data_IF_367429883517
#
_entry.id   IF_367429883517
#
_cell.length_a   1.000
_cell.length_b   1.000
_cell.length_c   1.000
_cell.angle_alpha   90.00
_cell.angle_beta   90.00
_cell.angle_gamma   90.00
#
_symmetry.space_group_name_H-M   'P 1'
#
loop_
_entity.id
_entity.type
_entity.pdbx_description
1 polymer ?
#
# COMPACT_ATOMS: atom_id res chain seq x y z
N UNK A 1 5.28 -29.16 18.89
CA UNK A 1 6.02 -30.23 18.18
C UNK A 1 7.40 -29.11 17.18
N UNK A 2 8.04 -30.19 16.54
CA UNK A 2 9.46 -30.26 15.69
C UNK A 2 8.77 -29.47 14.37
N UNK A 3 7.74 -29.98 14.20
CA UNK A 3 6.94 -30.24 12.99
C UNK A 3 5.92 -28.54 12.86
N UNK A 4 5.43 -28.14 13.81
CA UNK A 4 4.61 -27.15 14.01
C UNK A 4 5.51 -26.46 13.96
N UNK A 5 5.11 -24.62 13.71
CA UNK A 5 5.69 -23.72 13.85
C UNK A 5 4.58 -22.61 14.47
N UNK A 6 4.56 -21.49 14.93
CA UNK A 6 3.78 -20.58 15.21
C UNK A 6 4.66 -19.18 15.34
N UNK A 7 4.02 -17.90 15.00
CA UNK A 7 4.84 -17.09 14.90
C UNK A 7 4.02 -15.89 15.24
N UNK A 8 4.25 -15.36 16.31
CA UNK A 8 2.98 -13.74 16.36
C UNK A 8 4.13 -12.67 15.89
N UNK A 9 3.31 -11.20 15.83
CA UNK A 9 4.08 -9.97 15.35
C UNK A 9 3.21 -9.23 15.75
N UNK A 10 4.09 -7.83 16.35
CA UNK A 10 3.16 -7.02 16.40
C UNK A 10 4.44 -5.80 16.28
N UNK A 11 3.61 -4.90 14.80
CA UNK A 11 4.49 -3.34 14.69
C UNK A 11 3.78 -2.28 15.45
N UNK A 12 4.15 -1.32 16.08
CA UNK A 12 3.52 -0.55 16.92
C UNK A 12 2.74 0.83 15.87
N UNK A 13 2.45 1.98 15.48
CA UNK A 13 1.98 2.67 14.69
C UNK A 13 3.37 3.71 15.02
N UNK A 14 3.38 4.42 13.96
CA UNK A 14 4.42 5.06 13.94
C UNK A 14 4.30 6.47 13.37
N UNK A 15 4.74 7.59 14.05
CA UNK A 15 4.39 9.19 13.64
C UNK A 15 5.35 9.96 12.92
N UNK A 16 5.33 10.59 12.03
CA UNK A 16 6.01 11.24 11.58
C UNK A 16 5.51 13.11 11.12
N UNK A 17 6.65 14.07 11.54
CA UNK A 17 5.64 15.13 11.03
C UNK A 17 6.92 15.05 9.69
N UNK A 18 6.23 15.21 8.47
CA UNK A 18 6.60 15.36 7.29
C UNK A 18 6.88 16.68 7.12
N UNK A 19 8.34 17.10 6.07
CA UNK A 19 8.74 18.94 6.38
C UNK A 19 8.95 18.80 5.01
N UNK A 20 8.12 20.09 4.11
CA UNK A 20 8.98 19.96 2.63
C UNK A 20 8.62 21.98 2.47
N UNK A 21 8.67 22.00 1.22
CA UNK A 21 8.20 23.29 0.48
C UNK A 21 7.47 23.30 -0.26
N UNK A 22 6.15 23.98 -0.55
CA UNK A 22 5.09 24.23 -1.39
C UNK A 22 6.05 25.24 -2.69
N UNK A 23 5.64 24.73 -3.50
CA UNK A 23 6.39 25.26 -4.71
C UNK A 23 5.20 26.03 -5.78
N UNK A 24 4.31 26.67 -6.11
CA UNK A 24 3.37 27.46 -6.54
C UNK A 24 3.66 28.45 -7.87
N UNK A 25 2.88 27.78 -8.85
CA UNK A 25 3.38 28.54 -10.22
C UNK A 25 1.48 29.25 -10.49
N UNK A 26 1.75 30.53 -10.36
CA UNK A 26 0.23 31.50 -10.75
C UNK A 26 0.43 31.77 -11.74
N UNK A 27 -1.02 31.99 -12.22
CA UNK A 27 -1.04 33.25 -13.90
C UNK A 27 -0.80 34.03 -13.54
N UNK A 28 -0.95 34.27 -14.76
CA UNK A 28 -1.11 36.08 -14.86
C UNK A 28 -1.46 36.90 -14.40
N UNK A 29 -3.57 36.48 -14.62
CA UNK A 29 -4.54 36.42 -14.38
C UNK A 29 -4.77 36.70 -13.01
N UNK A 30 -4.17 35.92 -11.84
CA UNK A 30 -3.66 35.74 -10.15
C UNK A 30 -2.99 36.84 -10.29
N UNK A 31 -1.67 36.85 -10.67
CA UNK A 31 -0.73 38.17 -10.17
C UNK A 31 -1.44 39.27 -10.45
N UNK A 32 -2.30 39.78 -11.55
CA UNK A 32 -2.81 40.75 -11.64
C UNK A 32 -4.15 41.08 -10.75
N UNK A 33 -5.07 39.63 -9.64
CA UNK A 33 -5.60 40.32 -9.15
C UNK A 33 -5.05 40.54 -7.63
N UNK A 34 -3.80 40.02 -7.60
CA UNK A 34 -2.81 40.18 -6.68
C UNK A 34 -2.67 41.40 -6.15
N UNK A 35 -2.29 42.26 -7.68
CA UNK A 35 -1.68 43.67 -7.58
C UNK A 35 -2.70 44.83 -7.53
N UNK A 36 -4.03 44.40 -7.35
CA UNK A 36 -5.32 45.24 -6.76
C UNK A 36 -5.16 45.26 -4.97
N UNK A 37 -5.13 46.11 -4.10
CA UNK A 37 -4.91 46.40 -3.15
C UNK A 37 -6.40 45.90 -2.65
N UNK A 38 -7.53 45.96 -3.36
CA UNK A 38 -8.41 45.90 -3.07
C UNK A 38 -9.27 44.27 -2.64
N UNK A 39 -8.59 44.08 -3.57
CA UNK A 39 -8.62 42.12 -3.99
C UNK A 39 -7.52 41.47 -3.38
N UNK A 40 -6.19 41.55 -3.15
CA UNK A 40 -5.71 40.96 -2.73
C UNK A 40 -5.73 40.85 -1.03
N UNK A 41 -5.94 41.06 -0.10
CA UNK A 41 -6.31 41.04 1.16
C UNK A 41 -7.73 40.03 1.19
N UNK A 42 -8.14 39.64 0.54
CA UNK A 42 -9.24 38.67 -0.01
C UNK A 42 -8.64 37.01 -0.78
N UNK A 43 -7.43 37.18 -1.44
CA UNK A 43 -7.51 36.09 -1.97
C UNK A 43 -6.01 35.51 -1.12
N UNK A 44 -6.21 34.65 -0.83
CA UNK A 44 -5.32 33.73 -0.56
C UNK A 44 -3.88 33.65 -1.37
N UNK A 45 -2.29 33.64 -0.39
CA UNK A 45 -1.48 34.43 -1.35
C UNK A 45 -0.35 32.77 -1.79
N UNK A 46 -0.93 32.42 -2.74
CA UNK A 46 -0.34 31.25 -2.89
C UNK A 46 1.24 31.07 -3.74
N UNK A 47 1.97 31.77 -2.79
CA UNK A 47 3.67 31.86 -2.29
C UNK A 47 5.08 30.82 -2.46
N UNK A 48 5.72 30.26 -2.46
CA UNK A 48 6.52 29.71 -2.30
C UNK A 48 6.68 29.62 -0.55
N UNK A 49 6.52 28.60 0.06
CA UNK A 49 6.81 28.47 1.97
C UNK A 49 6.88 27.03 1.68
N UNK A 50 7.77 27.28 2.96
CA UNK A 50 7.52 25.56 3.52
C UNK A 50 6.16 25.08 3.96
N UNK A 51 6.00 23.52 4.62
CA UNK A 51 4.92 23.28 4.58
C UNK A 51 5.55 21.88 5.34
N UNK A 52 4.19 21.82 6.60
CA UNK A 52 4.36 20.21 7.00
C UNK A 52 2.99 19.69 7.54
N UNK A 53 3.22 18.28 7.00
CA UNK A 53 1.94 17.23 7.34
C UNK A 53 2.79 16.42 8.32
N UNK A 54 1.07 15.83 9.19
CA UNK A 54 1.65 14.87 10.04
C UNK A 54 1.26 13.53 9.48
N UNK A 55 2.07 12.40 9.41
CA UNK A 55 1.77 10.96 8.94
C UNK A 55 1.65 10.29 10.45
N UNK A 56 0.96 9.07 10.13
CA UNK A 56 0.81 8.10 10.85
C UNK A 56 0.71 6.73 10.47
N UNK A 57 1.78 5.74 10.45
CA UNK A 57 1.94 4.52 10.17
C UNK A 57 0.91 3.51 10.51
N UNK A 58 0.08 3.02 10.30
CA UNK A 58 -0.71 1.90 10.97
C UNK A 58 -0.35 0.84 11.72
N UNK A 59 -0.42 0.54 12.98
CA UNK A 59 -0.11 -0.63 13.60
C UNK A 59 -0.41 -1.73 12.72
N UNK A 60 0.33 -2.64 13.05
CA UNK A 60 0.17 -4.07 12.21
C UNK A 60 0.20 -5.23 13.80
N UNK A 61 -0.57 -6.37 13.04
CA UNK A 61 -0.71 -7.82 14.26
C UNK A 61 -0.86 -8.97 13.04
N UNK A 62 -0.31 -9.70 13.24
CA UNK A 62 -0.04 -10.75 12.25
C UNK A 62 -0.15 -12.31 13.52
N UNK A 63 -0.09 -13.46 12.64
CA UNK A 63 -0.09 -14.65 13.45
C UNK A 63 0.29 -15.59 12.56
N UNK A 64 0.77 -16.65 11.67
CA UNK A 64 0.98 -17.31 10.89
C UNK A 64 1.45 -18.78 11.61
N UNK A 65 1.12 -19.79 11.10
CA UNK A 65 1.48 -20.95 11.01
C UNK A 65 1.77 -21.57 10.42
N UNK A 66 2.58 -22.65 10.32
CA UNK A 66 3.54 -23.74 9.36
C UNK A 66 3.41 -25.09 9.99
N UNK A 67 2.85 -26.01 8.89
CA UNK A 67 3.21 -27.34 9.36
C UNK A 67 4.14 -28.10 8.36
N UNK A 68 5.49 -28.76 8.51
CA UNK A 68 5.44 -29.38 7.81
C UNK A 68 5.87 -31.05 7.98
N UNK A 69 5.28 -31.46 6.60
CA UNK A 69 5.38 -32.97 7.28
C UNK A 69 6.45 -33.51 6.26
N UNK A 70 6.75 -34.83 6.19
CA UNK A 70 7.93 -35.38 5.47
C UNK A 70 8.04 -34.32 4.03
N UNK A 71 7.35 -34.26 3.15
CA UNK A 71 7.67 -34.35 2.04
C UNK A 71 6.49 -33.12 1.32
N UNK A 72 6.22 -32.44 2.51
CA UNK A 72 5.11 -30.99 2.54
C UNK A 72 5.30 -30.06 3.23
N UNK A 73 4.86 -28.85 3.36
CA UNK A 73 4.46 -28.04 4.00
C UNK A 73 3.29 -27.03 3.79
N UNK A 74 2.58 -27.08 4.72
CA UNK A 74 1.20 -26.23 4.89
C UNK A 74 1.32 -24.76 5.56
N UNK A 75 1.44 -23.65 5.03
CA UNK A 75 1.76 -22.26 5.84
C UNK A 75 0.08 -21.24 5.92
N UNK A 76 -0.23 -21.01 6.86
CA UNK A 76 -1.84 -19.88 7.09
C UNK A 76 -1.18 -19.06 7.69
N UNK A 77 -1.30 -17.27 6.88
CA UNK A 77 -1.16 -16.02 7.86
C UNK A 77 -2.61 -15.11 7.93
N UNK A 78 -2.53 -14.53 8.92
CA UNK A 78 -3.45 -13.59 9.00
C UNK A 78 -2.98 -12.55 9.61
N UNK A 79 -3.55 -11.10 8.92
CA UNK A 79 -2.91 -9.76 9.43
C UNK A 79 -4.38 -8.92 9.58
N UNK A 80 -3.73 -8.04 10.47
CA UNK A 80 -4.65 -7.05 10.77
C UNK A 80 -3.69 -5.71 11.08
N UNK A 81 -4.29 -4.63 10.19
CA UNK A 81 -3.55 -3.53 10.09
C UNK A 81 -4.67 -2.53 10.27
N UNK A 82 -4.00 -1.68 11.35
CA UNK A 82 -4.87 -0.81 12.08
C UNK A 82 -4.86 0.80 10.96
N UNK A 83 -5.19 0.51 9.72
CA UNK A 83 -5.07 1.91 8.87
C UNK A 83 -6.51 2.96 9.31
N UNK A 84 -7.12 2.37 10.44
CA UNK A 84 -8.46 3.75 11.14
C UNK A 84 -7.00 4.82 11.58
N UNK A 85 -5.94 4.76 11.92
CA UNK A 85 -4.86 5.38 12.25
C UNK A 85 -4.67 6.80 11.15
N UNK A 86 -5.24 5.83 10.21
CA UNK A 86 -4.81 7.02 9.02
C UNK A 86 -6.10 7.66 8.41
N UNK A 87 -6.79 9.16 8.84
CA UNK A 87 -7.96 9.61 8.32
C UNK A 87 -7.59 11.01 7.73
N UNK A 88 -6.96 11.90 7.92
CA UNK A 88 -6.95 12.47 7.01
C UNK A 88 -5.34 13.09 7.29
N UNK A 89 -5.22 13.45 5.44
CA UNK A 89 -3.35 14.15 5.19
C UNK A 89 -3.61 15.48 4.92
N UNK A 90 -3.14 16.81 6.12
CA UNK A 90 -3.09 18.02 5.99
C UNK A 90 -1.95 18.30 5.93
N UNK A 91 -1.58 19.37 4.83
CA UNK A 91 -0.68 20.16 4.95
C UNK A 91 -0.57 21.98 5.39
N UNK A 92 0.18 22.09 6.15
CA UNK A 92 0.25 23.26 6.76
C UNK A 92 1.54 24.03 6.09
N UNK A 93 0.99 25.35 5.88
CA UNK A 93 1.68 26.15 5.01
C UNK A 93 2.65 27.22 6.18
N UNK A 94 3.51 27.39 5.61
CA UNK A 94 4.52 28.14 6.96
C UNK A 94 4.39 29.28 6.71
N UNK A 95 3.17 29.86 5.65
CA UNK A 95 2.42 31.08 5.70
C UNK A 95 1.44 31.49 6.10
N UNK A 96 0.36 32.50 5.34
CA UNK A 96 -0.86 32.69 5.78
C UNK A 96 -1.80 32.22 4.48
N UNK A 97 -1.37 31.31 4.34
CA UNK A 97 -2.32 30.04 3.14
C UNK A 97 -2.74 29.15 4.24
N UNK A 98 -4.17 28.77 3.71
CA UNK A 98 -5.50 27.97 4.22
C UNK A 98 -4.27 26.62 4.01
N UNK A 99 -4.88 25.66 5.38
CA UNK A 99 -4.05 24.34 4.87
C UNK A 99 -4.78 23.90 3.83
N UNK A 100 -4.30 22.65 3.28
CA UNK A 100 -5.00 21.71 2.56
C UNK A 100 -5.02 20.57 3.43
N UNK A 101 -6.26 20.22 3.33
CA UNK A 101 -6.61 18.39 3.88
C UNK A 101 -7.13 17.42 2.97
N UNK A 102 -7.12 16.25 2.48
CA UNK A 102 -7.59 15.43 2.10
C UNK A 102 -8.03 14.48 3.09
N UNK A 103 -9.37 13.90 3.23
CA UNK A 103 -10.05 13.20 4.30
C UNK A 103 -9.82 11.95 3.49
N UNK A 104 -9.06 10.63 4.25
CA UNK A 104 -8.90 9.27 3.29
C UNK A 104 -10.66 8.45 4.30
N UNK A 105 -10.66 8.82 5.46
CA UNK A 105 -11.83 8.26 6.24
C UNK A 105 -11.35 6.45 6.27
N UNK A 106 -10.31 6.08 6.34
CA UNK A 106 -9.73 4.64 5.82
C UNK A 106 -9.68 3.45 7.09
N UNK A 107 -10.32 2.34 6.60
CA UNK A 107 -10.84 1.39 7.82
C UNK A 107 -9.92 0.59 8.30
N UNK A 108 -9.67 -0.51 9.16
CA UNK A 108 -8.87 -1.59 9.28
C UNK A 108 -8.88 -2.71 8.47
N UNK A 109 -8.07 -2.96 8.15
CA UNK A 109 -7.96 -4.07 6.93
C UNK A 109 -7.44 -5.54 7.35
N UNK A 110 -7.66 -6.54 6.80
CA UNK A 110 -7.43 -7.63 7.20
C UNK A 110 -6.90 -8.23 5.62
N UNK A 111 -5.76 -9.35 6.10
CA UNK A 111 -5.13 -10.05 5.50
C UNK A 111 -4.89 -11.23 5.54
N UNK A 112 -5.30 -12.10 4.42
CA UNK A 112 -5.04 -14.18 5.21
C UNK A 112 -4.77 -14.48 3.61
N UNK A 113 -3.97 -15.54 4.18
CA UNK A 113 -3.14 -16.29 2.86
C UNK A 113 -3.23 -17.80 3.49
N UNK A 114 -3.11 -18.75 2.70
CA UNK A 114 -3.03 -20.06 2.39
C UNK A 114 -1.62 -20.31 1.22
N UNK A 115 -1.10 -21.31 1.55
CA UNK A 115 0.05 -21.69 0.58
C UNK A 115 0.93 -22.71 1.55
N UNK A 116 1.43 -23.63 0.72
CA UNK A 116 2.49 -24.86 0.85
C UNK A 116 3.37 -24.89 -0.44
N UNK A 117 4.49 -26.10 0.16
CA UNK A 117 5.30 -26.66 -0.43
C UNK A 117 5.43 -28.19 -0.65
N UNK A 118 5.91 -28.81 -2.29
CA UNK A 118 5.79 -30.23 -2.19
C UNK A 118 7.01 -30.24 -2.68
N UNK A 119 7.65 -30.90 -1.96
CA UNK A 119 9.18 -31.94 -2.89
C UNK A 119 8.92 -32.87 -3.50
N UNK A 120 9.28 -32.76 -4.82
CA UNK A 120 8.88 -33.75 -5.37
C UNK A 120 9.96 -34.83 -6.23
N UNK A 121 11.03 -34.31 -5.55
CA UNK A 121 12.67 -35.34 -4.82
C UNK A 121 13.17 -34.30 -4.34
N UNK A 122 14.59 -34.81 -4.44
CA UNK A 122 15.80 -34.39 -3.30
C UNK A 122 15.83 -33.20 -4.10
N UNK A 123 15.85 -32.85 -5.48
CA UNK A 123 16.70 -31.74 -6.43
C UNK A 123 14.97 -30.72 -6.21
N UNK A 124 13.85 -30.71 -6.69
CA UNK A 124 12.63 -30.26 -7.10
C UNK A 124 11.91 -29.71 -5.81
N UNK A 125 11.68 -28.99 -5.31
CA UNK A 125 10.48 -28.36 -5.00
C UNK A 125 9.70 -27.26 -5.25
N UNK A 126 8.35 -27.51 -5.54
CA UNK A 126 7.20 -26.61 -5.88
C UNK A 126 6.08 -25.89 -4.73
N UNK A 127 6.20 -24.76 -5.47
CA UNK A 127 5.24 -24.08 -3.80
C UNK A 127 4.04 -23.41 -4.73
N UNK A 128 3.20 -23.63 -3.93
CA UNK A 128 1.94 -22.69 -4.68
C UNK A 128 1.22 -21.87 -3.40
N UNK A 129 0.19 -20.71 -3.57
CA UNK A 129 -0.01 -20.21 -2.36
C UNK A 129 -1.62 -19.19 -2.78
N UNK A 130 -2.47 -18.84 -2.25
CA UNK A 130 -3.31 -17.75 -2.79
C UNK A 130 -3.75 -16.85 -1.59
N UNK A 131 -3.79 -15.70 -1.80
CA UNK A 131 -4.33 -14.70 -0.82
C UNK A 131 -5.05 -13.88 -0.83
N UNK A 132 -6.06 -13.08 0.20
CA UNK A 132 -6.85 -11.73 0.37
C UNK A 132 -6.19 -10.43 0.80
N UNK A 133 -6.18 -9.76 0.34
CA UNK A 133 -5.91 -8.21 0.86
C UNK A 133 -6.85 -7.59 0.54
N UNK A 134 -7.66 -7.14 2.08
CA UNK A 134 -8.93 -5.94 1.95
C UNK A 134 -8.74 -4.76 1.75
N UNK A 135 -9.18 -4.17 0.93
CA UNK A 135 -9.16 -2.46 1.14
C UNK A 135 -9.05 -1.42 2.03
N UNK A 136 -8.49 -1.14 2.50
CA UNK A 136 -9.22 0.29 3.61
C UNK A 136 -9.97 1.58 2.76
N UNK A 137 -9.94 1.51 1.82
CA UNK A 137 -10.80 2.90 0.99
C UNK A 137 -12.35 2.23 1.26
N UNK A 138 -13.10 3.48 1.63
CA UNK A 138 -14.55 3.44 1.50
C UNK A 138 -14.93 4.10 -0.31
N UNK A 139 -15.92 3.87 -0.56
CA UNK A 139 -16.07 4.20 -2.17
C UNK A 139 -16.49 5.90 -1.93
N UNK A 140 -17.17 6.17 -0.91
CA UNK A 140 -17.41 7.77 -0.57
C UNK A 140 -16.16 8.91 -0.45
N UNK A 141 -14.71 7.90 -0.52
CA UNK A 141 -13.71 8.89 0.29
C UNK A 141 -13.00 8.43 -0.82
N UNK A 142 -12.74 7.35 -1.59
CA UNK A 142 -11.93 7.18 -2.85
C UNK A 142 -11.33 8.08 -3.36
N UNK A 143 -10.39 7.92 -3.89
CA UNK A 143 -9.65 9.52 -4.83
C UNK A 143 -8.94 8.49 -6.06
N UNK A 144 -8.70 9.14 -6.80
CA UNK A 144 -8.48 8.59 -8.25
C UNK A 144 -6.65 8.84 -7.51
N UNK A 145 -6.33 9.67 -6.86
CA UNK A 145 -4.68 9.29 -6.46
C UNK A 145 -4.48 8.03 -5.74
N UNK A 146 -5.38 7.59 -5.01
CA UNK A 146 -5.40 6.11 -4.57
C UNK A 146 -6.18 5.56 -4.21
N UNK A 147 -6.86 4.65 -5.92
CA UNK A 147 -7.84 4.19 -6.31
C UNK A 147 -7.46 2.49 -6.15
N UNK A 148 -7.58 2.57 -4.52
CA UNK A 148 -7.25 0.99 -4.01
C UNK A 148 -8.62 0.36 -4.14
N UNK A 149 -8.29 -1.39 -4.45
CA UNK A 149 -9.02 -2.30 -4.11
C UNK A 149 -9.22 -2.96 -3.31
N UNK A 150 -10.25 -4.60 -3.10
CA UNK A 150 -9.81 -5.61 -2.27
C UNK A 150 -8.58 -6.67 -3.32
N UNK A 151 -7.51 -7.37 -3.29
CA UNK A 151 -6.59 -7.56 -3.66
C UNK A 151 -6.73 -9.52 -3.58
N UNK A 152 -6.49 -9.92 -4.59
CA UNK A 152 -6.54 -11.26 -4.75
C UNK A 152 -5.24 -12.04 -5.30
N UNK A 153 -4.44 -12.79 -4.36
CA UNK A 153 -3.55 -12.92 -5.27
C UNK A 153 -3.55 -14.70 -5.50
N UNK A 154 -2.92 -15.02 -6.55
CA UNK A 154 -2.62 -16.62 -6.70
C UNK A 154 -0.91 -16.37 -7.21
N UNK A 155 -0.13 -17.22 -6.51
CA UNK A 155 1.67 -17.69 -6.57
C UNK A 155 1.62 -18.86 -6.74
N UNK A 156 2.74 -18.94 -7.78
CA UNK A 156 3.12 -20.23 -7.30
C UNK A 156 4.89 -20.19 -7.40
N UNK A 157 5.69 -21.18 -7.40
CA UNK A 157 7.14 -20.98 -7.30
C UNK A 157 7.83 -22.27 -7.62
N UNK A 158 9.08 -22.72 -7.44
CA UNK A 158 9.80 -23.39 -7.91
C UNK A 158 11.50 -23.25 -6.80
N UNK A 159 12.03 -24.77 -6.47
CA UNK A 159 13.29 -24.22 -6.55
C UNK A 159 14.07 -25.77 -6.49
N UNK A 160 14.94 -25.29 -7.69
CA UNK A 160 15.84 -26.39 -7.95
C UNK A 160 17.25 -26.56 -7.20
N UNK A 161 17.75 -27.22 -6.89
CA UNK A 161 18.80 -28.03 -6.53
C UNK A 161 19.64 -28.85 -7.56
N UNK A 162 20.76 -27.56 -8.37
CA UNK A 162 21.18 -27.95 -9.24
C UNK A 162 22.65 -28.78 -9.57
N UNK A 163 23.27 -28.39 -8.02
CA UNK A 163 24.56 -29.35 -7.46
C UNK A 163 24.08 -29.11 -6.03
N UNK A 164 25.24 -29.69 -5.21
CA UNK A 164 24.69 -29.67 -3.96
C UNK A 164 25.04 -28.37 -3.60
N UNK A 165 25.76 -27.25 -4.06
CA UNK A 165 26.08 -26.03 -3.71
C UNK A 165 25.03 -25.13 -4.79
N UNK A 166 24.92 -25.38 -5.11
CA UNK A 166 23.89 -24.43 -6.15
C UNK A 166 22.55 -24.54 -6.52
N UNK A 167 21.66 -23.88 -6.04
CA UNK A 167 20.20 -23.83 -6.00
C UNK A 167 19.71 -22.76 -6.51
N UNK A 168 18.53 -22.77 -7.54
CA UNK A 168 18.28 -21.98 -8.35
C UNK A 168 16.37 -21.72 -7.87
N UNK A 169 16.20 -20.34 -7.52
CA UNK A 169 14.71 -20.29 -7.28
C UNK A 169 13.66 -19.65 -8.42
N UNK A 170 12.52 -20.24 -8.80
CA UNK A 170 11.66 -19.31 -9.35
C UNK A 170 10.14 -18.80 -8.68
N UNK A 171 9.92 -17.78 -9.17
CA UNK A 171 8.57 -17.23 -8.65
C UNK A 171 7.80 -16.81 -9.67
N UNK A 172 6.33 -17.08 -9.22
CA UNK A 172 5.47 -16.01 -10.14
C UNK A 172 4.24 -15.79 -9.26
N UNK A 173 3.81 -14.32 -9.49
CA UNK A 173 2.42 -14.08 -8.74
C UNK A 173 1.66 -13.24 -9.53
N UNK A 174 0.07 -13.45 -9.47
CA UNK A 174 -0.81 -12.65 -10.26
C UNK A 174 -1.31 -11.99 -8.97
N UNK A 175 -1.53 -10.57 -9.51
CA UNK A 175 -2.56 -10.36 -8.41
C UNK A 175 -4.16 -9.31 -9.26
N UNK A 176 -5.00 -10.22 -8.45
CA UNK A 176 -5.96 -9.68 -9.25
C UNK A 176 -6.83 -8.53 -8.34
N UNK A 177 -6.74 -7.45 -8.71
CA UNK A 177 -7.23 -6.21 -7.76
C UNK A 177 -8.75 -5.89 -8.51
N UNK A 178 -9.78 -5.90 -7.44
CA UNK A 178 -11.19 -5.70 -7.88
C UNK A 178 -11.32 -4.05 -7.95
N UNK A 179 -12.46 -3.63 -9.18
CA UNK A 179 -12.43 -2.58 -9.55
C UNK A 179 -13.12 -1.38 -9.07
N UNK A 180 -11.37 -0.81 -8.59
CA UNK A 180 -12.26 0.78 -8.11
C UNK A 180 -13.23 1.76 -8.60
N UNK A 181 -14.21 2.04 -8.08
CA UNK A 181 -15.22 2.77 -8.63
C UNK A 181 -14.97 3.90 -7.86
N UNK A 182 -14.71 5.43 -8.53
CA UNK A 182 -14.13 6.72 -7.52
C UNK A 182 -15.19 7.77 -8.45
N UNK A 183 -15.64 8.54 -7.67
CA UNK A 183 -16.83 9.19 -7.94
C UNK A 183 -16.63 10.20 -6.71
N UNK A 184 -16.07 11.31 -7.75
CA UNK A 184 -15.59 12.51 -6.16
C UNK A 184 -15.66 13.93 -6.95
N UNK A 185 -16.03 14.68 -6.06
CA UNK A 185 -16.29 16.19 -6.72
C UNK A 185 -15.35 17.06 -5.79
N UNK A 186 -14.30 17.90 -6.61
CA UNK A 186 -13.49 18.86 -5.76
C UNK A 186 -13.94 20.04 -5.50
N UNK A 187 -13.57 20.69 -4.34
CA UNK A 187 -14.18 22.21 -3.58
C UNK A 187 -14.32 22.95 -5.05
N UNK A 188 -14.30 23.14 -6.44
CA UNK A 188 -14.22 23.92 -6.72
C UNK A 188 -15.74 23.24 -7.56
N UNK A 189 -16.53 22.18 -7.36
CA UNK A 189 -17.73 21.76 -8.16
C UNK A 189 -17.35 20.49 -9.10
N UNK A 190 -15.81 20.43 -9.65
CA UNK A 190 -15.79 19.66 -10.39
C UNK A 190 -16.30 17.84 -10.32
N UNK A 191 -16.93 17.17 -10.71
CA UNK A 191 -17.24 15.63 -10.65
C UNK A 191 -16.24 15.00 -11.78
N UNK A 192 -15.23 14.27 -10.82
CA UNK A 192 -14.66 12.94 -11.18
C UNK A 192 -15.16 11.71 -11.24
N UNK A 193 -15.59 10.96 -12.08
CA UNK A 193 -16.80 9.57 -12.05
C UNK A 193 -16.05 8.54 -13.01
N UNK A 194 -15.29 7.13 -12.39
CA UNK A 194 -14.86 6.56 -13.58
C UNK A 194 -14.49 5.18 -12.46
N UNK A 195 -13.95 4.26 -13.53
CA UNK A 195 -13.58 2.87 -12.89
C UNK A 195 -11.76 2.80 -13.28
N UNK A 196 -11.04 2.24 -12.07
CA UNK A 196 -9.77 1.68 -12.62
C UNK A 196 -9.56 0.38 -12.22
N UNK A 197 -9.44 -0.03 -13.39
CA UNK A 197 -9.07 -1.77 -13.75
C UNK A 197 -7.67 -2.08 -13.43
N UNK A 198 -6.84 -2.45 -12.07
CA UNK A 198 -5.80 -3.01 -12.13
C UNK A 198 -5.59 -4.19 -12.15
N UNK A 199 -4.36 -5.14 -12.28
CA UNK A 199 -3.71 -5.77 -11.87
C UNK A 199 -2.15 -5.91 -12.08
N UNK A 200 -1.46 -7.02 -11.37
CA UNK A 200 -0.14 -7.19 -11.29
C UNK A 200 0.53 -8.13 -11.40
N UNK A 201 1.63 -8.24 -11.93
CA UNK A 201 2.05 -9.48 -12.29
C UNK A 201 3.59 -9.46 -11.88
N UNK A 202 4.56 -10.12 -11.30
CA UNK A 202 5.54 -10.54 -10.56
C UNK A 202 5.97 -11.59 -10.90
N UNK A 203 7.67 -11.22 -11.25
CA UNK A 203 8.23 -12.29 -11.80
C UNK A 203 9.74 -12.18 -10.78
N UNK A 204 10.24 -13.39 -9.92
CA UNK A 204 11.35 -13.01 -8.95
C UNK A 204 12.12 -14.70 -9.49
N UNK A 205 13.39 -14.41 -9.94
CA UNK A 205 14.42 -15.79 -9.94
C UNK A 205 15.63 -15.50 -8.80
N UNK A 206 16.13 -16.11 -8.36
CA UNK A 206 16.99 -16.08 -7.31
C UNK A 206 18.02 -17.17 -7.63
N UNK A 207 19.60 -17.05 -7.15
CA UNK A 207 20.33 -17.73 -7.67
C UNK A 207 21.21 -18.25 -5.87
N UNK A 208 21.43 -19.10 -5.41
CA UNK A 208 22.05 -19.32 -4.12
C UNK A 208 23.40 -20.62 -4.13
N UNK A 209 24.81 -19.77 -3.75
CA UNK A 209 25.64 -20.49 -4.21
C UNK A 209 26.17 -21.02 -2.86
N UNK A 210 26.86 -22.02 -2.29
CA UNK A 210 27.26 -22.50 -1.02
C UNK A 210 28.61 -22.67 -1.34
N UNK A 211 29.91 -21.83 -0.14
CA UNK A 211 31.06 -22.20 -0.32
C UNK A 211 31.49 -23.01 0.40
#
# INVERSE_FOLDING_TARGET
SPNDKLALNYRSKISHTLEGTGNFTTTAGYDALLANPQLAASIPPFQHTTGTADFTTPAVASASYWHQAERFGLGIDLAWTKWSAFQDLTVNYGNSQPSTSEHYNWRNTWYASVGGDYNVNDKLTVRAGVAVDSTPTYLATRSARVPDSTRKLATVGLSYQASDNFEINASYAHIFVNNAHVDTIDSTGNRLAGNFEDYGNLLGVSATYKF
#
